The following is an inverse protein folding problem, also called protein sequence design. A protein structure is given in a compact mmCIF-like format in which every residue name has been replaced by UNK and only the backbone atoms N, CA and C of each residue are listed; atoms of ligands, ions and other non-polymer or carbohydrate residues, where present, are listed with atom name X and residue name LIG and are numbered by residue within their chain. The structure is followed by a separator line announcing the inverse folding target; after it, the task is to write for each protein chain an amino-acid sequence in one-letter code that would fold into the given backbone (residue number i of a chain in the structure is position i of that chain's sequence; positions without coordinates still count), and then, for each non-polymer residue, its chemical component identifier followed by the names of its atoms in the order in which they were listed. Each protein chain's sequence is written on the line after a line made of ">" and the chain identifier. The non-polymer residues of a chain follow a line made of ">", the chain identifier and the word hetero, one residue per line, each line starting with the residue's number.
data_IF_132464163707
#
_entry.id   IF_132464163707
#
_cell.length_a   1.000
_cell.length_b   1.000
_cell.length_c   1.000
_cell.angle_alpha   90.00
_cell.angle_beta   90.00
_cell.angle_gamma   90.00
#
_symmetry.space_group_name_H-M   'P 1'
#
loop_
_entity.id
_entity.type
_entity.pdbx_description
1 polymer ?
#
# COMPACT_ATOMS: atom_id res chain seq x y z
N UNK A 1 -11.35 -3.53 17.99
CA UNK A 1 -10.83 -3.65 16.80
C UNK A 1 -11.78 -2.83 15.32
N UNK A 2 -10.90 -2.53 14.51
CA UNK A 2 -11.78 -1.44 14.02
C UNK A 2 -12.02 -2.29 12.49
N UNK A 3 -12.99 -1.82 12.02
CA UNK A 3 -13.60 -2.30 10.31
C UNK A 3 -13.92 -1.39 9.83
N UNK A 4 -14.26 -1.92 8.18
CA UNK A 4 -15.06 -0.85 7.52
C UNK A 4 -15.77 -1.78 6.50
N UNK A 5 -16.74 -1.17 5.93
CA UNK A 5 -17.73 -1.96 5.12
C UNK A 5 -17.59 -0.79 4.24
N UNK A 6 -17.51 -0.91 2.48
CA UNK A 6 -17.91 -0.05 1.26
C UNK A 6 -18.48 -1.18 0.83
N UNK A 7 -20.05 -0.53 0.13
CA UNK A 7 -20.48 -0.70 -1.28
C UNK A 7 -20.10 0.46 -2.35
N UNK A 8 -20.15 -0.23 -3.87
CA UNK A 8 -19.88 0.05 -4.72
C UNK A 8 -20.24 -0.53 -5.95
N UNK A 9 -20.27 0.06 -7.02
CA UNK A 9 -20.42 -0.68 -8.24
C UNK A 9 -20.15 -1.83 -8.25
N UNK A 10 -21.22 -3.48 -8.83
CA UNK A 10 -20.48 -4.68 -8.64
C UNK A 10 -21.03 -5.22 -9.99
N UNK A 11 -22.07 -4.44 -10.97
CA UNK A 11 -22.36 -4.69 -12.19
C UNK A 11 -22.86 -3.49 -13.06
N UNK A 12 -23.18 -3.24 -14.47
CA UNK A 12 -23.13 -2.11 -15.26
C UNK A 12 -24.46 -1.31 -14.49
N UNK A 13 -25.23 -2.03 -13.74
CA UNK A 13 -26.14 -0.99 -13.20
C UNK A 13 -26.46 -1.97 -11.78
N UNK A 14 -25.78 -2.54 -11.44
CA UNK A 14 -25.68 -3.15 -10.07
C UNK A 14 -24.87 -2.65 -9.06
N UNK A 15 -25.41 -2.63 -7.77
CA UNK A 15 -24.19 -1.91 -6.41
C UNK A 15 -24.26 -2.97 -5.60
N UNK A 16 -23.17 -3.69 -5.09
CA UNK A 16 -22.99 -4.27 -3.55
C UNK A 16 -22.05 -3.99 -2.52
N UNK A 17 -21.68 -5.02 -1.90
CA UNK A 17 -20.70 -4.60 -1.10
C UNK A 17 -19.13 -5.33 -1.92
N UNK A 18 -18.37 -4.25 -1.54
CA UNK A 18 -16.73 -4.44 -2.59
C UNK A 18 -15.87 -4.42 -1.56
N UNK A 19 -15.93 -3.93 0.21
CA UNK A 19 -15.35 -3.97 0.60
C UNK A 19 -15.82 -4.19 2.14
N UNK A 20 -14.79 -5.41 2.89
CA UNK A 20 -15.29 -5.95 4.68
C UNK A 20 -14.10 -5.94 5.03
N UNK A 21 -13.57 -4.64 5.19
CA UNK A 21 -12.10 -4.97 5.98
C UNK A 21 -12.20 -4.58 7.52
N UNK A 22 -11.06 -5.41 7.86
CA UNK A 22 -10.86 -5.28 9.13
C UNK A 22 -9.14 -5.61 9.38
N UNK A 23 -8.87 -4.42 10.32
CA UNK A 23 -7.57 -3.67 10.40
C UNK A 23 -6.88 -3.97 11.99
N UNK A 24 -5.64 -4.88 11.33
CA UNK A 24 -5.01 -4.88 12.36
C UNK A 24 -3.85 -4.00 12.58
N UNK A 25 -4.22 -3.45 14.34
CA UNK A 25 -2.56 -2.46 14.44
C UNK A 25 -2.05 -2.55 15.60
N UNK A 26 -0.89 -2.25 15.76
CA UNK A 26 0.14 -2.09 16.77
C UNK A 26 0.37 -0.16 17.07
N UNK A 27 -0.93 0.17 18.24
CA UNK A 27 -1.07 1.10 18.78
C UNK A 27 -1.66 1.61 17.93
N UNK A 28 -0.96 3.10 16.78
CA UNK A 28 -2.17 3.48 15.82
C UNK A 28 -1.19 3.06 14.39
N UNK A 29 0.01 2.31 14.05
CA UNK A 29 0.76 1.68 13.45
C UNK A 29 0.09 0.90 12.50
N UNK A 30 -1.32 1.08 10.57
CA UNK A 30 -1.78 -0.46 10.42
C UNK A 30 -0.65 -1.64 10.45
N UNK A 31 -0.77 -2.96 10.70
CA UNK A 31 0.53 -3.99 10.42
C UNK A 31 -0.70 -4.97 9.32
N UNK A 32 -1.88 -4.99 9.15
CA UNK A 32 -2.59 -6.11 8.30
C UNK A 32 -3.69 -5.44 7.93
N UNK A 33 -4.07 -5.46 7.02
CA UNK A 33 -5.66 -5.58 6.24
C UNK A 33 -6.28 -6.88 5.82
N UNK A 34 -7.58 -7.16 6.66
CA UNK A 34 -7.80 -8.64 5.88
C UNK A 34 -9.30 -7.85 5.02
N UNK A 35 -9.62 -8.36 3.76
CA UNK A 35 -10.71 -8.21 3.04
C UNK A 35 -11.60 -9.10 3.12
N UNK A 36 -12.73 -9.68 3.61
CA UNK A 36 -13.71 -10.42 3.64
C UNK A 36 -14.90 -10.98 2.17
N UNK A 37 -14.77 -9.82 1.65
CA UNK A 37 -14.83 -9.15 0.09
C UNK A 37 -14.58 -9.64 -1.17
N UNK A 38 -14.69 -11.02 -1.60
CA UNK A 38 -13.72 -11.28 -3.22
C UNK A 38 -14.69 -10.59 -4.18
N UNK A 39 -15.86 -10.42 -4.06
CA UNK A 39 -16.43 -9.31 -5.25
C UNK A 39 -15.57 -8.22 -5.80
N UNK A 40 -14.96 -8.21 -7.02
CA UNK A 40 -14.40 -7.40 -7.87
C UNK A 40 -15.35 -6.11 -7.78
N UNK A 41 -15.34 -5.18 -7.94
CA UNK A 41 -15.75 -3.49 -8.13
C UNK A 41 -15.88 -4.08 -9.45
N UNK A 42 -17.01 -3.32 -10.33
CA UNK A 42 -17.51 -2.98 -11.75
C UNK A 42 -16.66 -1.93 -12.63
N UNK A 43 -15.75 -2.87 -13.37
CA UNK A 43 -14.90 -1.57 -14.46
C UNK A 43 -13.27 -1.33 -13.58
N UNK A 44 -13.68 -0.32 -13.09
CA UNK A 44 -12.38 0.26 -12.52
C UNK A 44 -12.11 -0.47 -10.85
N UNK A 45 -11.22 -1.35 -10.75
CA UNK A 45 -10.87 -1.69 -9.28
C UNK A 45 -11.12 -0.49 -8.38
N UNK A 46 -12.12 -0.20 -7.61
CA UNK A 46 -12.16 0.43 -6.91
C UNK A 46 -12.14 -0.44 -5.20
N UNK A 47 -12.21 -1.74 -5.57
CA UNK A 47 -12.00 -2.08 -4.40
C UNK A 47 -10.44 -2.40 -3.50
N UNK A 48 -10.49 -2.43 -1.96
CA UNK A 48 -8.99 -2.91 -1.90
C UNK A 48 -8.20 -4.41 -2.30
N UNK A 49 -7.44 -4.02 -2.76
CA UNK A 49 -7.15 -5.60 -3.20
C UNK A 49 -6.34 -6.00 -1.60
N UNK A 50 -6.58 -7.38 -1.74
CA UNK A 50 -5.89 -7.67 -0.41
C UNK A 50 -4.65 -8.65 -1.13
N UNK A 51 -3.22 -7.87 -1.72
CA UNK A 51 -2.22 -8.59 -2.31
C UNK A 51 -1.52 -9.46 -1.82
N UNK A 52 -1.73 -9.53 -0.55
CA UNK A 52 -1.05 -10.24 0.74
C UNK A 52 -2.03 -10.81 2.01
N UNK A 53 -1.51 -11.84 2.16
CA UNK A 53 -2.18 -12.42 3.46
C UNK A 53 -0.90 -13.07 4.55
N UNK A 54 -0.38 -12.26 4.86
CA UNK A 54 1.05 -12.69 5.83
C UNK A 54 0.78 -11.52 7.49
N UNK A 55 1.67 -12.03 8.59
CA UNK A 55 1.66 -11.36 9.32
C UNK A 55 2.40 -10.34 8.94
N UNK A 56 2.13 -9.00 9.24
CA UNK A 56 3.47 -7.96 9.35
C UNK A 56 3.47 -7.44 7.63
N UNK A 57 2.03 -7.41 7.05
CA UNK A 57 1.89 -6.88 5.70
C UNK A 57 2.72 -5.49 5.83
N UNK A 58 2.60 -4.74 6.90
CA UNK A 58 2.80 -3.09 6.68
C UNK A 58 4.00 -3.55 7.79
N UNK A 59 5.26 -2.60 7.11
CA UNK A 59 6.35 -2.43 8.32
C UNK A 59 6.21 -0.72 8.15
N UNK A 60 7.25 -0.39 9.45
CA UNK A 60 7.51 0.72 9.79
C UNK A 60 9.30 0.58 10.62
N UNK A 61 10.10 2.08 9.93
CA UNK A 61 10.76 2.26 10.77
C UNK A 61 10.74 3.06 12.39
N UNK A 62 11.54 3.10 12.55
CA UNK A 62 11.67 3.84 14.15
C UNK A 62 11.38 5.37 14.06
N UNK A 63 11.49 6.11 12.92
CA UNK A 63 10.68 7.26 12.48
C UNK A 63 9.66 7.23 12.54
N UNK A 64 8.63 5.76 11.80
CA UNK A 64 7.29 5.86 11.66
C UNK A 64 7.00 5.79 10.10
N UNK A 65 8.15 6.15 9.18
CA UNK A 65 7.72 5.78 7.69
C UNK A 65 7.94 4.31 7.36
N UNK A 66 7.03 4.10 6.61
CA UNK A 66 6.68 2.65 5.94
C UNK A 66 7.40 2.29 5.58
N UNK A 67 8.08 1.20 5.53
CA UNK A 67 9.08 0.40 4.98
C UNK A 67 8.60 -1.05 4.29
N UNK A 68 7.16 -1.11 3.98
CA UNK A 68 6.80 -2.40 3.28
C UNK A 68 5.25 -2.18 3.13
N UNK A 69 4.56 -2.64 2.52
CA UNK A 69 3.43 -3.06 1.52
C UNK A 69 2.80 -3.63 0.72
N UNK A 70 2.88 -5.04 1.88
CA UNK A 70 2.78 -6.35 0.84
C UNK A 70 1.25 -6.30 -0.73
N UNK A 71 0.66 -5.35 0.08
CA UNK A 71 -0.73 -5.26 -0.63
C UNK A 71 -0.43 -4.86 -2.05
N UNK A 72 0.54 -3.92 -1.82
CA UNK A 72 1.07 -3.09 -3.41
C UNK A 72 2.48 -3.91 -4.03
N UNK A 73 2.70 -4.98 -3.32
CA UNK A 73 4.03 -5.67 -3.91
C UNK A 73 5.71 -4.76 -3.12
N UNK A 74 4.80 -4.21 -2.50
CA UNK A 74 6.43 -3.30 -1.88
C UNK A 74 7.16 -3.65 -0.89
N UNK A 75 8.62 -4.74 -1.10
CA UNK A 75 8.83 -5.19 -0.28
C UNK A 75 9.57 -4.10 0.62
N UNK A 76 10.22 -3.42 0.58
CA UNK A 76 11.29 -2.12 0.84
C UNK A 76 11.01 -1.20 0.51
N UNK A 77 11.21 0.06 1.49
CA UNK A 77 11.41 1.63 1.14
C UNK A 77 12.35 1.69 1.85
N UNK A 78 13.34 2.60 1.19
CA UNK A 78 14.52 3.32 2.18
C UNK A 78 14.40 4.47 2.19
N UNK A 79 14.72 5.14 3.11
CA UNK A 79 14.89 6.25 3.19
C UNK A 79 16.01 7.34 3.31
N UNK A 80 16.23 8.42 3.01
CA UNK A 80 17.51 9.19 3.50
C UNK A 80 17.68 10.17 4.36
N UNK A 81 18.80 10.67 4.48
CA UNK A 81 19.38 11.24 6.08
C UNK A 81 18.08 12.43 5.98
N UNK A 82 17.22 12.75 5.24
CA UNK A 82 16.02 13.94 5.50
C UNK A 82 14.76 13.34 5.62
N UNK A 83 15.30 12.24 5.98
CA UNK A 83 13.67 10.97 6.09
C UNK A 83 12.54 10.86 4.97
N UNK A 84 13.24 11.23 4.13
CA UNK A 84 12.46 11.25 2.42
C UNK A 84 12.70 10.08 1.62
N UNK A 85 11.60 9.28 1.17
CA UNK A 85 12.06 7.83 0.42
C UNK A 85 12.82 8.11 -0.88
N UNK A 86 14.00 7.40 -0.54
CA UNK A 86 14.73 7.19 -1.90
C UNK A 86 15.04 6.56 -2.93
N UNK A 87 14.03 4.95 -2.34
CA UNK A 87 14.22 3.88 -3.11
C UNK A 87 12.81 3.02 -3.03
N UNK A 88 11.71 2.91 -3.64
CA UNK A 88 10.90 1.77 -3.58
C UNK A 88 11.27 0.63 -4.06
N UNK A 89 11.51 -0.27 -3.68
CA UNK A 89 11.15 -1.84 -4.24
C UNK A 89 10.04 -2.71 -4.04
N UNK A 90 10.03 -3.22 -5.49
CA UNK A 90 9.06 -3.88 -5.67
C UNK A 90 9.38 -5.85 -5.54
N UNK A 91 8.24 -6.51 -5.83
CA UNK A 91 8.62 -7.89 -5.71
C UNK A 91 8.67 -8.29 -7.19
N UNK A 92 8.04 -7.71 -8.19
CA UNK A 92 8.62 -7.93 -9.41
C UNK A 92 10.09 -7.74 -9.48
N UNK A 93 10.45 -7.20 -8.73
CA UNK A 93 12.12 -6.19 -9.83
C UNK A 93 11.94 -5.07 -9.66
N UNK A 94 10.79 -4.12 -10.06
CA UNK A 94 10.58 -3.16 -10.77
C UNK A 94 11.25 -2.37 -9.66
N UNK A 95 11.78 -0.71 -9.49
CA UNK A 95 12.10 -0.02 -8.32
C UNK A 95 11.56 1.42 -9.13
N UNK A 96 11.59 2.12 -8.03
CA UNK A 96 11.25 3.82 -8.06
C UNK A 96 12.25 4.13 -7.24
N UNK A 97 13.26 4.97 -7.70
CA UNK A 97 14.30 6.05 -6.95
C UNK A 97 14.12 7.36 -6.97
N UNK A 98 14.12 7.86 -6.05
CA UNK A 98 14.18 9.53 -6.07
C UNK A 98 15.42 9.88 -5.63
N UNK A 99 15.85 11.30 -5.87
CA UNK A 99 16.81 11.93 -5.68
C UNK A 99 16.41 13.40 -5.40
N UNK A 100 16.52 13.91 -4.32
CA UNK A 100 16.54 15.33 -3.57
C UNK A 100 17.81 15.77 -3.73
N UNK A 101 17.04 17.16 -3.97
CA UNK A 101 18.44 18.75 -3.34
C UNK A 101 18.85 18.65 -1.63
N UNK A 102 19.74 19.14 -1.28
CA UNK A 102 19.80 19.03 0.10
C UNK A 102 18.71 19.85 0.63
N UNK A 103 18.30 21.04 0.66
CA UNK A 103 16.47 21.17 0.85
C UNK A 103 15.34 20.42 0.75
N UNK A 104 15.88 19.24 0.20
CA UNK A 104 14.66 18.51 0.41
C UNK A 104 13.51 18.46 -0.76
N UNK A 105 13.98 19.13 -1.73
CA UNK A 105 12.95 19.89 -3.46
C UNK A 105 13.53 18.31 -4.17
N UNK A 106 12.78 17.45 -4.68
CA UNK A 106 12.63 16.32 -5.56
C UNK A 106 13.07 16.90 -6.42
N UNK A 107 14.08 15.86 -7.27
CA UNK A 107 14.48 16.51 -8.56
C UNK A 107 14.75 15.92 -9.38
N UNK A 108 14.24 14.66 -9.17
CA UNK A 108 14.62 13.19 -10.16
C UNK A 108 13.68 11.65 -9.53
N UNK A 109 12.96 11.70 -10.86
CA UNK A 109 12.32 10.24 -10.23
C UNK A 109 12.29 9.43 -11.44
N UNK A 110 12.79 8.13 -11.00
CA UNK A 110 13.41 6.94 -12.08
C UNK A 110 12.50 6.31 -11.90
N UNK A 111 11.87 5.50 -12.41
CA UNK A 111 11.20 4.42 -12.69
C UNK A 111 12.42 3.00 -13.45
N UNK A 112 12.37 1.83 -12.76
CA UNK A 112 12.67 0.74 -13.77
C UNK A 112 11.60 0.01 -13.50
N UNK A 113 11.73 -1.19 -14.81
CA UNK A 113 10.94 -2.31 -14.77
C UNK A 113 11.87 -3.46 -14.51
N UNK A 114 10.94 -4.33 -13.45
CA UNK A 114 11.83 -5.81 -13.40
C UNK A 114 11.68 -6.91 -14.91
#
# INVERSE_FOLDING_TARGET
>A
MKSLQRYGQTGASAYGLIDNLTYTLTGNQLSRVDDAVSTAAYGTNTAFVNGASAAGEYAYDANGNLTKDLNKGITDIQYNVLNLPSTVSFSDGSTITYTYGADGTKLRTVHKIG
#
